data_IF_653387115260
#
_entry.id   IF_653387115260
#
_cell.length_a   1.000
_cell.length_b   1.000
_cell.length_c   1.000
_cell.angle_alpha   90.00
_cell.angle_beta   90.00
_cell.angle_gamma   90.00
#
_symmetry.space_group_name_H-M   'P 1'
#
loop_
_entity.id
_entity.type
_entity.pdbx_description
1 polymer ?
#
# COMPACT_ATOMS: atom_id res chain seq x y z
N UNK A 1 -19.47 -9.98 11.42
CA UNK A 1 -18.58 -9.22 11.00
C UNK A 1 -18.17 -8.29 12.18
N UNK A 2 -16.26 -8.30 12.05
CA UNK A 2 -16.07 -7.46 13.05
C UNK A 2 -15.23 -6.43 13.31
N UNK A 3 -16.23 -4.94 13.47
CA UNK A 3 -15.87 -4.04 13.00
C UNK A 3 -14.29 -3.42 13.72
N UNK A 4 -13.22 -2.94 13.08
CA UNK A 4 -11.69 -2.22 14.04
C UNK A 4 -12.21 -0.90 14.13
N UNK A 5 -12.26 -0.56 15.69
CA UNK A 5 -12.73 0.57 16.25
C UNK A 5 -11.13 1.30 17.16
N UNK A 6 -9.81 0.60 16.78
CA UNK A 6 -8.99 1.01 17.16
C UNK A 6 -7.73 1.09 15.74
N UNK A 7 -7.27 2.45 15.56
CA UNK A 7 -6.52 2.10 14.40
C UNK A 7 -5.31 1.74 14.60
N UNK A 8 -4.66 1.47 15.79
CA UNK A 8 -3.77 0.44 15.97
C UNK A 8 -3.77 -1.15 16.07
N UNK A 9 -5.21 -1.86 15.21
CA UNK A 9 -5.08 -2.77 15.15
C UNK A 9 -5.17 -3.15 13.62
N UNK A 10 -5.03 -1.97 12.69
CA UNK A 10 -4.54 -2.45 11.51
C UNK A 10 -2.86 -2.67 11.51
N UNK A 11 -2.28 -2.59 12.61
CA UNK A 11 -0.45 -2.68 12.17
C UNK A 11 -0.28 -1.66 11.36
N UNK A 12 0.89 -1.71 11.37
CA UNK A 12 1.79 -1.12 10.00
C UNK A 12 1.03 -1.30 8.76
N UNK A 13 1.08 -0.16 8.04
CA UNK A 13 0.36 -0.41 6.60
C UNK A 13 1.07 0.80 5.52
N UNK A 14 1.17 -0.44 4.67
CA UNK A 14 2.08 0.20 3.24
C UNK A 14 1.13 0.76 2.15
N UNK A 15 1.00 2.02 2.06
CA UNK A 15 0.24 3.18 0.74
C UNK A 15 1.30 2.32 -0.10
N UNK A 16 0.75 1.36 -1.31
CA UNK A 16 1.76 1.26 -2.32
C UNK A 16 0.73 2.44 -3.53
N UNK A 17 1.92 3.34 -3.46
CA UNK A 17 1.68 4.56 -4.44
C UNK A 17 2.92 4.76 -5.58
N UNK A 18 2.59 5.69 -6.71
CA UNK A 18 3.86 5.35 -7.80
C UNK A 18 3.50 4.47 -8.27
N UNK A 19 4.71 3.31 -8.55
CA UNK A 19 5.05 2.48 -9.77
C UNK A 19 5.64 3.15 -10.58
N UNK A 20 5.67 2.15 -11.62
CA UNK A 20 6.47 2.61 -13.05
C UNK A 20 5.28 2.38 -14.04
N UNK A 21 4.04 2.51 -14.43
CA UNK A 21 3.33 2.95 -15.33
C UNK A 21 3.34 4.52 -15.65
N UNK A 22 2.69 4.39 -16.36
CA UNK A 22 1.99 6.06 -17.13
C UNK A 22 1.57 6.52 -16.59
N UNK A 23 1.35 6.54 -15.27
CA UNK A 23 -0.46 6.69 -14.57
C UNK A 23 0.51 7.28 -13.38
N UNK A 24 1.53 7.00 -13.48
CA UNK A 24 2.36 7.27 -12.05
C UNK A 24 2.18 8.63 -11.61
N UNK A 25 2.01 9.43 -11.87
CA UNK A 25 1.83 10.72 -11.47
C UNK A 25 0.38 11.08 -10.58
N UNK A 26 -0.61 10.35 -11.49
CA UNK A 26 -1.72 10.06 -10.33
C UNK A 26 -2.22 9.16 -9.44
N UNK A 27 -1.27 7.81 -8.91
CA UNK A 27 -0.94 7.41 -8.17
C UNK A 27 -0.83 8.25 -7.47
N UNK A 28 1.31 9.07 -7.63
CA UNK A 28 1.35 9.54 -6.41
C UNK A 28 0.63 10.36 -5.54
N UNK A 29 -0.49 10.85 -6.34
CA UNK A 29 -1.19 12.26 -5.85
C UNK A 29 -2.39 11.35 -5.07
N UNK A 30 -3.11 10.23 -5.80
CA UNK A 30 -4.34 9.58 -4.83
C UNK A 30 -3.69 8.86 -3.48
N UNK A 31 -2.35 7.92 -3.71
CA UNK A 31 -1.58 7.59 -2.88
C UNK A 31 -1.02 8.89 -1.26
N UNK A 32 -0.77 10.06 -1.92
CA UNK A 32 -0.75 10.96 -1.00
C UNK A 32 -1.71 11.22 -0.02
N UNK A 33 -2.66 11.16 -1.05
CA UNK A 33 -3.99 11.81 -0.54
C UNK A 33 -4.38 10.78 0.68
N UNK A 34 -4.24 9.13 0.32
CA UNK A 34 -4.57 8.02 1.35
C UNK A 34 -3.01 8.54 2.25
N UNK A 35 -2.77 8.08 2.44
CA UNK A 35 -1.57 8.21 3.42
C UNK A 35 -1.65 9.00 4.34
N UNK A 36 -1.99 10.43 4.25
CA UNK A 36 -2.80 11.23 5.11
C UNK A 36 -3.40 11.16 5.64
N UNK A 37 -4.92 10.51 4.87
CA UNK A 37 -5.77 10.56 5.46
C UNK A 37 -5.70 9.55 6.46
N UNK A 38 -5.01 8.49 6.10
CA UNK A 38 -4.53 6.99 7.30
C UNK A 38 -3.72 7.41 8.18
N UNK A 39 -2.93 8.59 8.39
CA UNK A 39 -2.02 9.20 9.39
C UNK A 39 -2.55 9.81 10.18
N UNK A 40 -3.67 10.97 9.91
CA UNK A 40 -4.63 11.59 10.73
C UNK A 40 -5.67 11.12 11.19
N UNK A 41 -6.06 9.52 11.10
CA UNK A 41 -6.77 8.93 11.94
C UNK A 41 -6.07 8.00 12.79
N UNK A 42 -4.59 8.13 13.22
CA UNK A 42 -3.91 7.22 14.15
C UNK A 42 -3.56 6.05 13.48
N UNK A 43 -3.16 5.23 12.37
CA UNK A 43 -2.95 4.39 11.96
C UNK A 43 -1.61 4.50 11.17
N UNK A 44 -0.82 3.66 11.91
CA UNK A 44 0.86 3.39 11.54
C UNK A 44 0.66 3.61 9.48
N UNK A 45 0.75 4.63 8.96
CA UNK A 45 1.04 4.11 7.58
C UNK A 45 2.07 4.98 7.14
N UNK A 46 2.57 3.98 5.96
CA UNK A 46 3.68 4.85 5.48
C UNK A 46 4.01 4.37 3.85
N UNK A 47 4.37 5.44 3.26
CA UNK A 47 3.96 5.63 1.46
C UNK A 47 5.81 4.01 1.07
N UNK A 48 5.17 3.40 0.03
CA UNK A 48 6.13 2.47 -0.47
C UNK A 48 5.42 2.94 -1.78
N UNK A 49 6.72 2.22 -2.58
CA UNK A 49 6.87 3.01 -4.29
C UNK A 49 7.55 1.90 -4.64
N UNK A 50 6.82 0.90 -5.41
CA UNK A 50 7.21 -0.16 -6.20
C UNK A 50 8.23 -0.14 -7.37
N UNK A 51 8.27 1.64 -7.45
CA UNK A 51 9.45 1.42 -8.53
C UNK A 51 11.34 2.07 -7.76
N UNK A 52 10.81 2.32 -6.68
CA UNK A 52 11.68 2.75 -5.64
C UNK A 52 12.57 1.30 -4.92
N UNK A 53 11.81 0.53 -4.64
CA UNK A 53 12.03 -0.11 -3.77
C UNK A 53 11.24 -1.50 -4.63
N UNK A 54 11.77 -2.98 -4.12
CA UNK A 54 10.82 -4.19 -4.42
C UNK A 54 10.05 -4.58 -3.47
N UNK A 55 8.82 -5.15 -4.06
CA UNK A 55 7.85 -5.80 -3.10
C UNK A 55 8.22 -6.80 -2.05
N UNK A 56 9.30 -7.36 -2.25
CA UNK A 56 9.63 -8.41 -0.84
C UNK A 56 10.44 -7.61 0.00
N UNK A 57 10.73 -5.98 -0.28
CA UNK A 57 11.47 -5.54 1.06
C UNK A 57 10.08 -4.76 1.95
N UNK A 58 8.97 -5.10 1.70
CA UNK A 58 7.52 -5.39 2.69
C UNK A 58 7.96 -6.06 3.64
N UNK A 59 8.37 -7.38 3.30
CA UNK A 59 8.63 -8.19 4.60
C UNK A 59 9.50 -7.48 5.68
N UNK A 60 10.75 -6.98 5.54
CA UNK A 60 11.85 -6.53 5.88
C UNK A 60 11.13 -5.26 6.71
N UNK A 61 10.18 -4.34 6.23
CA UNK A 61 9.85 -3.43 6.98
C UNK A 61 8.91 -3.41 8.23
N UNK A 62 8.69 -4.82 8.18
CA UNK A 62 7.45 -5.11 9.37
C UNK A 62 6.09 -4.68 8.75
N UNK A 63 5.85 -4.74 7.61
CA UNK A 63 4.46 -4.41 6.98
C UNK A 63 3.44 -5.45 7.48
N UNK A 64 2.38 -5.11 7.91
CA UNK A 64 1.38 -6.22 8.59
C UNK A 64 0.34 -6.03 7.55
N UNK A 65 0.24 -4.79 6.46
CA UNK A 65 -1.10 -4.86 5.40
C UNK A 65 -0.65 -3.64 4.38
N UNK A 66 -1.30 -3.82 2.90
CA UNK A 66 -0.86 -3.12 2.02
C UNK A 66 -2.34 -2.25 1.81
N UNK A 67 -2.16 -0.69 1.30
CA UNK A 67 -3.61 -0.54 0.59
C UNK A 67 -3.10 -0.15 -0.76
N UNK A 68 -3.28 -0.53 -1.77
CA UNK A 68 -2.93 -0.19 -2.82
C UNK A 68 -3.61 1.00 -3.84
N UNK A 69 -2.59 1.94 -4.27
CA UNK A 69 -2.86 3.23 -4.20
C UNK A 69 -2.17 3.06 -5.86
N UNK A 70 -2.10 2.09 -6.65
CA UNK A 70 -1.29 1.89 -7.93
C UNK A 70 -2.57 2.22 -8.62
N UNK A 71 -2.09 2.69 -10.32
CA UNK A 71 -2.79 2.52 -10.93
C UNK A 71 -2.06 2.39 -12.50
N UNK A 72 -3.11 1.79 -13.23
CA UNK A 72 -2.40 1.30 -14.44
C UNK A 72 -1.99 -0.06 -14.96
N UNK A 73 -1.17 -0.31 -15.53
CA UNK A 73 -0.32 -2.51 -15.81
C UNK A 73 0.14 -2.14 -14.32
N UNK A 74 0.18 -3.56 -13.47
CA UNK A 74 0.86 -3.85 -12.28
C UNK A 74 -0.28 -3.76 -11.32
N UNK A 75 -1.25 -2.49 -10.79
CA UNK A 75 -2.07 -2.18 -9.82
C UNK A 75 -3.45 -2.67 -10.04
N UNK A 76 -3.90 -2.17 -11.47
CA UNK A 76 -4.98 -2.43 -11.60
C UNK A 76 -5.57 -3.81 -12.74
N UNK A 77 -4.78 -4.63 -12.85
CA UNK A 77 -4.52 -6.07 -13.07
C UNK A 77 -4.54 -7.03 -12.94
N UNK A 78 -4.33 -7.15 -11.36
CA UNK A 78 -4.10 -8.17 -10.35
C UNK A 78 -2.69 -8.60 -10.04
N UNK A 79 -1.73 -7.78 -11.13
CA UNK A 79 -0.25 -8.47 -11.03
C UNK A 79 0.45 -8.21 -9.50
N UNK A 80 0.05 -6.74 -9.08
CA UNK A 80 0.42 -6.74 -7.82
C UNK A 80 0.04 -7.31 -6.54
N UNK A 81 -1.67 -7.53 -6.80
CA UNK A 81 -2.07 -7.85 -5.29
C UNK A 81 -1.74 -9.85 -5.62
N UNK A 82 -1.06 -10.66 -6.94
CA UNK A 82 -0.68 -11.67 -7.43
C UNK A 82 0.47 -11.69 -6.35
N UNK A 83 1.16 -10.73 -6.68
CA UNK A 83 2.31 -10.69 -5.57
C UNK A 83 2.76 -10.48 -4.46
N UNK A 84 1.20 -9.80 -4.07
CA UNK A 84 1.30 -9.74 -2.73
C UNK A 84 0.83 -11.27 -1.57
N UNK A 85 -0.05 -11.65 -2.22
CA UNK A 85 -0.67 -12.92 -1.98
C UNK A 85 0.56 -13.93 -1.56
N UNK A 86 1.66 -14.06 -2.91
CA UNK A 86 2.45 -14.69 -2.60
C UNK A 86 3.56 -14.54 -1.53
N UNK A 87 3.49 -13.49 -0.82
CA UNK A 87 4.66 -12.82 -0.14
C UNK A 87 3.82 -12.68 1.57
N UNK A 88 2.11 -13.50 1.33
CA UNK A 88 1.51 -12.98 2.55
C UNK A 88 1.15 -12.05 3.21
N UNK A 89 1.20 -10.82 2.27
CA UNK A 89 0.75 -9.45 2.93
C UNK A 89 -0.74 -9.19 2.44
N UNK A 90 -1.80 -9.06 3.58
CA UNK A 90 -2.70 -8.67 3.32
C UNK A 90 -3.22 -6.82 2.50
N UNK A 91 -4.36 -7.12 1.93
CA UNK A 91 -4.12 -5.50 1.11
C UNK A 91 -5.98 -5.62 0.55
#
# INVERSE_FOLDING_TARGET
>A
MRSITDAREFGKVAVLLGGSSSEREVSLRSGTAVLAALQRRGVDAVAFDPKEQPLISLLDDGIDRSWIALHGPGGEDGTVQGALEYLGVPY
#
